data_IF_413890224459
#
_entry.id   IF_413890224459
#
_cell.length_a   1.000
_cell.length_b   1.000
_cell.length_c   1.000
_cell.angle_alpha   90.00
_cell.angle_beta   90.00
_cell.angle_gamma   90.00
#
_symmetry.space_group_name_H-M   'P 1'
#
loop_
_entity.id
_entity.type
_entity.pdbx_description
1 polymer ?
#
# COMPACT_ATOMS: atom_id res chain seq x y z
N UNK A 1 -10.40 -1.44 10.78
CA UNK A 1 -9.62 -0.35 10.08
C UNK A 1 -8.41 -0.43 10.33
N UNK A 2 -7.64 0.65 10.16
CA UNK A 2 -6.24 0.92 10.41
C UNK A 2 -5.86 2.14 9.94
N UNK A 3 -5.33 2.87 10.67
CA UNK A 3 -4.93 4.32 10.86
C UNK A 3 -3.24 4.17 10.05
N UNK A 4 -3.21 5.08 9.40
CA UNK A 4 -1.59 5.69 8.91
C UNK A 4 -1.06 6.31 9.52
N UNK A 5 0.23 5.93 10.38
CA UNK A 5 1.15 6.53 11.71
C UNK A 5 2.46 7.39 10.42
N UNK A 6 2.89 6.73 9.43
CA UNK A 6 4.18 6.75 8.94
C UNK A 6 4.41 7.64 7.90
N UNK A 7 5.43 8.33 7.57
CA UNK A 7 4.87 8.63 6.21
C UNK A 7 5.48 8.29 4.74
N UNK A 8 6.21 6.52 4.69
CA UNK A 8 6.62 5.67 3.87
C UNK A 8 5.84 5.29 2.81
N UNK A 9 4.24 5.41 2.99
CA UNK A 9 3.26 5.51 1.66
C UNK A 9 3.15 6.70 1.15
N UNK A 10 3.81 8.05 1.46
CA UNK A 10 3.13 9.04 0.18
C UNK A 10 4.07 8.74 -1.08
N UNK A 11 2.97 9.37 -1.70
CA UNK A 11 2.07 10.21 -1.88
C UNK A 11 0.26 9.43 -1.67
N UNK A 12 0.55 8.16 -1.44
CA UNK A 12 -1.01 7.05 -1.93
C UNK A 12 -1.15 7.01 -0.54
N UNK A 13 -0.76 7.41 0.38
CA UNK A 13 -1.22 7.52 2.13
C UNK A 13 -0.50 8.53 2.41
N UNK A 14 -1.54 9.62 3.15
CA UNK A 14 -0.91 10.64 4.16
C UNK A 14 -1.23 9.95 5.86
N UNK A 15 -0.48 10.42 6.93
CA UNK A 15 -0.41 10.22 8.11
C UNK A 15 -1.51 10.89 8.41
N UNK A 16 -2.49 9.82 9.23
CA UNK A 16 -3.83 9.98 9.91
C UNK A 16 -4.91 9.91 8.76
N UNK A 17 -4.60 9.25 7.69
CA UNK A 17 -5.21 8.70 6.51
C UNK A 17 -6.23 6.90 7.17
N UNK A 18 -7.08 7.03 7.00
CA UNK A 18 -7.88 5.66 7.72
C UNK A 18 -8.03 4.66 6.47
N UNK A 19 -7.75 3.10 6.53
CA UNK A 19 -8.10 2.43 6.02
C UNK A 19 -9.14 0.91 5.95
N UNK A 20 -10.15 0.78 5.36
CA UNK A 20 -10.72 -0.20 5.01
C UNK A 20 -10.07 -1.06 4.43
N UNK A 21 -9.90 -1.99 5.59
CA UNK A 21 -8.95 -3.51 5.20
C UNK A 21 -9.80 -4.94 4.78
N UNK A 22 -9.57 -5.40 4.67
CA UNK A 22 -9.91 -6.93 4.26
C UNK A 22 -9.20 -8.10 4.51
N UNK A 23 -9.14 -8.82 5.75
CA UNK A 23 -8.96 -9.52 5.91
C UNK A 23 -8.84 -11.15 5.37
N UNK A 24 -7.56 -12.13 5.43
CA UNK A 24 -7.75 -13.20 4.27
C UNK A 24 -7.92 -12.84 3.19
N UNK A 25 -7.90 -11.85 2.62
CA UNK A 25 -7.97 -11.57 0.98
C UNK A 25 -6.62 -12.11 0.58
N UNK A 26 -6.80 -12.51 -0.87
CA UNK A 26 -5.89 -12.62 -2.00
C UNK A 26 -5.29 -11.72 -1.98
N UNK A 27 -3.77 -11.40 -1.55
CA UNK A 27 -2.97 -10.05 -2.52
C UNK A 27 -2.44 -10.66 -3.41
N UNK A 28 -2.49 -9.22 -4.30
CA UNK A 28 -1.63 -9.21 -5.81
C UNK A 28 -0.41 -8.27 -5.64
N UNK A 29 0.12 -8.87 -6.76
CA UNK A 29 1.01 -7.16 -6.75
C UNK A 29 0.34 -5.72 -7.16
N UNK A 30 1.12 -5.20 -6.18
CA UNK A 30 0.89 -3.50 -6.67
C UNK A 30 -0.75 -3.27 -5.36
N UNK A 31 -1.22 -4.52 -4.64
CA UNK A 31 -1.33 -4.59 -3.56
C UNK A 31 -1.56 -3.46 -2.39
N UNK A 32 -1.99 -2.91 -1.45
CA UNK A 32 -1.46 -2.01 -0.03
C UNK A 32 -1.82 -3.07 0.76
N UNK A 33 -0.84 -3.44 1.71
CA UNK A 33 -0.54 -4.54 2.83
C UNK A 33 -0.76 -4.26 4.09
N UNK A 34 -1.08 -4.16 5.47
CA UNK A 34 -1.08 -4.39 6.78
C UNK A 34 -0.60 -5.40 6.67
N UNK A 35 0.52 -5.61 7.51
CA UNK A 35 1.66 -6.93 7.96
C UNK A 35 2.22 -6.75 9.17
N UNK A 36 2.27 -7.48 9.79
CA UNK A 36 3.86 -7.58 11.04
C UNK A 36 4.67 -7.33 10.68
N UNK A 37 5.56 -6.47 11.17
CA UNK A 37 7.15 -5.90 10.76
C UNK A 37 8.15 -7.49 11.47
N UNK A 38 8.79 -7.82 10.39
CA UNK A 38 9.39 -9.06 10.28
C UNK A 38 10.19 -9.07 12.04
N UNK A 39 10.74 -8.13 12.28
CA UNK A 39 12.10 -7.74 13.43
C UNK A 39 11.10 -7.43 14.25
N UNK A 40 10.04 -6.60 14.57
CA UNK A 40 9.11 -6.45 15.68
C UNK A 40 7.53 -6.46 15.74
N UNK A 41 7.55 -7.67 15.73
CA UNK A 41 6.03 -8.72 14.78
C UNK A 41 4.75 -7.66 16.08
N UNK A 42 5.08 -7.43 17.22
CA UNK A 42 3.72 -6.38 17.83
C UNK A 42 3.68 -4.88 16.82
N UNK A 43 4.72 -4.44 15.65
CA UNK A 43 4.37 -3.46 15.31
C UNK A 43 3.80 -3.81 13.65
N UNK A 44 2.51 -2.93 13.36
CA UNK A 44 2.10 -3.54 12.08
C UNK A 44 2.21 -2.12 11.36
N UNK A 45 2.68 -2.44 10.13
CA UNK A 45 3.15 -1.35 9.13
C UNK A 45 2.58 -1.90 7.63
N UNK A 46 2.34 -0.63 7.09
CA UNK A 46 1.69 -0.35 5.59
C UNK A 46 2.40 -0.44 5.00
N UNK A 47 2.50 -1.40 3.88
CA UNK A 47 3.55 -1.68 2.18
C UNK A 47 2.91 -1.69 1.62
N UNK A 48 4.00 -1.22 -0.51
CA UNK A 48 2.71 -2.05 -0.73
C UNK A 48 3.53 -3.36 -1.16
N UNK A 49 2.68 -4.41 -2.30
CA UNK A 49 2.91 -5.38 -2.71
C UNK A 49 3.89 -5.38 -3.47
N UNK A 50 4.94 -5.70 -3.67
CA UNK A 50 5.43 -5.24 -5.17
C UNK A 50 5.65 -6.75 -6.25
N UNK A 51 5.72 -7.78 -5.65
CA UNK A 51 6.52 -8.99 -6.27
C UNK A 51 6.29 -10.39 -5.16
N UNK A 52 6.34 -11.23 -5.65
CA UNK A 52 6.06 -12.66 -4.86
C UNK A 52 8.04 -13.12 -5.39
N UNK A 53 8.68 -13.10 -3.85
CA UNK A 53 10.25 -13.70 -3.58
C UNK A 53 10.20 -15.45 -3.11
N UNK A 54 11.20 -16.14 -2.89
CA UNK A 54 11.84 -17.06 -2.24
C UNK A 54 11.23 -16.59 -0.71
N UNK A 55 10.70 -16.81 -0.03
CA UNK A 55 10.00 -16.79 1.33
C UNK A 55 9.37 -15.64 1.10
N UNK A 56 8.24 -15.21 0.29
CA UNK A 56 7.16 -14.62 0.07
C UNK A 56 7.05 -13.32 -0.36
N UNK A 57 6.39 -11.92 0.33
CA UNK A 57 5.95 -11.17 -0.61
C UNK A 57 7.20 -10.29 -0.45
N UNK A 58 7.61 -9.51 -1.56
CA UNK A 58 8.91 -8.71 -1.84
C UNK A 58 7.71 -6.73 -1.51
N UNK A 59 8.35 -6.34 -0.61
CA UNK A 59 7.36 -5.05 -0.09
C UNK A 59 7.99 -3.59 0.14
N UNK A 60 7.54 -2.83 -0.68
CA UNK A 60 8.20 -1.44 -0.84
C UNK A 60 7.36 -0.44 0.12
N UNK A 61 8.14 0.75 0.22
CA UNK A 61 6.95 2.42 0.31
C UNK A 61 6.89 3.04 -0.58
N UNK A 62 5.85 3.46 -0.72
CA UNK A 62 5.71 4.58 -2.17
C UNK A 62 6.95 5.70 -1.91
N UNK A 63 6.94 5.95 -0.44
CA UNK A 63 7.58 7.46 -0.28
C UNK A 63 9.22 7.09 -0.79
N UNK A 64 9.78 7.10 -1.53
CA UNK A 64 11.44 6.63 -1.99
C UNK A 64 12.59 7.14 -0.77
N UNK A 65 11.99 8.33 -0.01
CA UNK A 65 12.55 8.97 0.85
C UNK A 65 12.78 8.23 2.40
N UNK A 66 11.86 7.45 2.30
CA UNK A 66 11.86 6.50 3.73
C UNK A 66 12.31 4.76 3.66
N UNK A 67 13.72 4.97 4.06
CA UNK A 67 13.83 3.24 4.09
C UNK A 67 13.46 2.79 5.13
N UNK A 68 12.29 1.36 5.05
CA UNK A 68 12.17 0.44 6.04
C UNK A 68 11.26 -0.13 5.30
N UNK A 69 11.57 -1.15 4.42
CA UNK A 69 10.81 -1.86 3.89
C UNK A 69 11.04 -3.43 3.10
N UNK A 70 11.04 -3.94 2.43
CA UNK A 70 11.94 -5.47 2.18
C UNK A 70 13.37 -5.27 1.83
N UNK A 71 13.95 -3.93 1.30
CA UNK A 71 15.77 -3.84 1.25
C UNK A 71 16.21 -3.61 1.93
N UNK A 72 15.98 -3.88 3.17
CA UNK A 72 16.21 -4.05 4.87
C UNK A 72 16.12 -5.15 5.27
N UNK A 73 14.72 -5.84 5.21
CA UNK A 73 14.76 -7.41 5.77
C UNK A 73 14.03 -8.01 4.76
N UNK A 74 14.63 -7.79 4.01
CA UNK A 74 14.21 -9.39 3.05
C UNK A 74 12.37 -9.09 2.53
N UNK A 75 12.02 -10.43 1.94
CA UNK A 75 11.25 -11.01 1.53
C UNK A 75 10.16 -11.23 2.86
N UNK A 76 8.71 -10.91 3.09
CA UNK A 76 8.13 -10.79 3.95
C UNK A 76 7.10 -11.97 3.67
N UNK A 77 7.05 -13.31 5.07
CA UNK A 77 6.28 -14.27 4.87
C UNK A 77 4.85 -13.85 4.92
N UNK A 78 3.85 -14.96 4.41
CA UNK A 78 2.90 -15.04 4.13
C UNK A 78 2.23 -15.02 5.53
N UNK A 79 2.19 -15.16 6.39
CA UNK A 79 1.88 -15.36 7.84
C UNK A 79 1.84 -13.72 8.89
N UNK A 80 2.95 -13.03 7.93
CA UNK A 80 2.99 -11.83 8.60
C UNK A 80 1.85 -10.86 7.63
N UNK A 81 1.62 -11.10 6.60
CA UNK A 81 0.42 -10.51 5.81
C UNK A 81 -0.84 -10.13 6.95
N UNK A 82 -1.54 -9.59 7.31
CA UNK A 82 -3.00 -9.63 8.14
C UNK A 82 -3.76 -9.34 7.76
N UNK A 83 -3.89 -8.32 6.15
CA UNK A 83 -4.93 -7.59 5.47
C UNK A 83 -4.64 -7.16 4.32
N UNK A 84 -5.14 -7.05 3.58
CA UNK A 84 -5.20 -5.84 2.37
C UNK A 84 -6.19 -4.88 2.23
N UNK A 85 -5.55 -3.79 1.61
CA UNK A 85 -6.00 -2.02 2.28
C UNK A 85 -7.31 -1.83 0.75
N UNK A 86 -8.49 -1.73 1.00
CA UNK A 86 -9.65 -1.81 -0.33
C UNK A 86 -9.81 -0.50 -0.23
N UNK A 87 -9.95 0.79 0.60
CA UNK A 87 -10.23 2.05 0.58
C UNK A 87 -9.48 2.79 1.73
N UNK A 88 -9.18 3.98 1.13
CA UNK A 88 -8.75 5.23 2.08
C UNK A 88 -9.35 6.13 2.05
N UNK A 89 -9.84 7.01 3.34
CA UNK A 89 -10.71 7.53 3.89
C UNK A 89 -9.94 8.60 4.31
N UNK A 90 -9.84 9.59 4.18
CA UNK A 90 -8.90 10.94 4.57
C UNK A 90 -10.01 11.10 5.89
N UNK A 91 -9.29 11.76 7.06
CA UNK A 91 -9.80 12.13 8.01
C UNK A 91 -10.90 13.50 7.55
N UNK A 92 -12.31 13.18 8.29
CA UNK A 92 -12.69 14.47 8.03
C UNK A 92 -12.39 15.93 8.47
N UNK A 93 -12.93 17.17 7.97
CA UNK A 93 -12.64 18.47 8.52
C UNK A 93 -13.17 18.47 9.77
N UNK A 94 -12.35 19.38 10.46
CA UNK A 94 -12.99 19.84 12.09
C UNK A 94 -14.42 19.94 12.52
N UNK A 95 -14.99 20.02 13.49
CA UNK A 95 -15.92 20.37 13.76
C UNK A 95 -16.25 22.20 13.62
N UNK A 96 -15.59 23.18 13.07
CA UNK A 96 -15.56 24.58 13.07
C UNK A 96 -15.60 24.49 11.62
N UNK A 97 -15.10 23.56 10.45
CA UNK A 97 -15.28 24.05 9.15
C UNK A 97 -16.26 23.96 8.28
N UNK A 98 -17.43 23.35 9.09
CA UNK A 98 -18.60 22.38 8.16
C UNK A 98 -19.87 23.41 7.81
N UNK A 99 -18.71 24.04 6.34
CA UNK A 99 -20.03 24.48 5.62
C UNK A 99 -20.38 23.27 4.34
N UNK A 100 -22.25 22.87 3.98
CA UNK A 100 -22.01 21.74 3.54
C UNK A 100 -21.22 21.47 2.18
N UNK A 101 -20.98 22.73 1.47
CA UNK A 101 -19.75 22.77 0.55
C UNK A 101 -18.72 22.21 0.47
N UNK A 102 -17.98 22.43 2.10
CA UNK A 102 -17.12 21.61 2.12
C UNK A 102 -17.04 20.30 2.88
N UNK A 103 -17.64 20.17 3.44
CA UNK A 103 -18.50 17.94 3.90
C UNK A 103 -18.71 17.71 1.91
N UNK A 104 -19.38 18.12 1.04
CA UNK A 104 -19.42 17.51 -0.36
C UNK A 104 -18.00 17.13 -0.66
N UNK A 105 -17.47 18.12 -0.95
CA UNK A 105 -16.36 18.19 -0.94
C UNK A 105 -15.21 17.29 -1.06
N UNK A 106 -14.58 17.20 0.38
CA UNK A 106 -14.36 16.22 1.03
C UNK A 106 -15.07 14.84 0.83
N UNK A 107 -16.20 14.32 1.10
CA UNK A 107 -16.74 13.27 0.90
C UNK A 107 -16.49 12.39 -0.75
N UNK A 108 -16.57 13.90 -1.88
CA UNK A 108 -16.35 13.21 -3.00
C UNK A 108 -14.78 13.24 -3.38
N UNK A 109 -13.45 13.19 -2.20
CA UNK A 109 -12.49 13.63 -2.33
C UNK A 109 -11.84 12.30 -1.43
N UNK A 110 -12.38 11.95 -0.32
CA UNK A 110 -12.07 11.13 0.75
C UNK A 110 -11.74 9.68 0.82
N UNK A 111 -12.90 9.32 -0.39
CA UNK A 111 -13.05 7.95 -0.53
C UNK A 111 -12.27 7.73 -1.80
N UNK A 112 -10.90 7.50 -1.58
CA UNK A 112 -10.33 6.66 -2.97
C UNK A 112 -10.06 5.29 -2.76
N UNK A 113 -9.93 4.77 -3.78
CA UNK A 113 -9.74 3.26 -3.39
C UNK A 113 -8.10 3.00 -3.50
N UNK A 114 -7.46 1.88 -3.16
CA UNK A 114 -6.02 2.03 -2.60
C UNK A 114 -5.55 1.36 -4.29
N UNK A 115 -5.88 1.70 -5.30
CA UNK A 115 -5.63 1.02 -6.69
C UNK A 115 -4.15 1.23 -6.91
N UNK A 116 -3.57 0.24 -7.24
CA UNK A 116 -2.18 -0.01 -8.27
C UNK A 116 -2.57 0.45 -9.53
N UNK A 117 -1.65 0.94 -10.10
CA UNK A 117 -2.06 1.75 -11.73
C UNK A 117 -2.10 0.90 -12.71
N UNK A 118 -1.01 -0.74 -12.27
CA UNK A 118 -0.17 -1.93 -12.98
C UNK A 118 -1.45 -2.73 -13.68
N UNK A 119 -2.92 -2.73 -13.82
CA UNK A 119 -3.37 -3.61 -14.82
C UNK A 119 -3.19 -3.29 -16.52
N UNK A 120 -2.55 -1.93 -17.12
CA UNK A 120 -1.98 -1.46 -18.13
C UNK A 120 -1.07 -1.70 -18.92
N UNK A 121 0.23 -2.67 -18.07
CA UNK A 121 0.83 -2.81 -19.04
C UNK A 121 2.19 -4.24 -18.61
N UNK A 122 1.33 -5.12 -18.95
CA UNK A 122 2.13 -6.82 -18.88
C UNK A 122 1.66 -6.98 -20.79
N UNK A 123 2.06 -6.36 -21.41
CA UNK A 123 2.01 -6.85 -22.92
C UNK A 123 3.39 -6.06 -23.62
N UNK A 124 4.39 -5.96 -23.47
CA UNK A 124 5.39 -6.06 -24.60
C UNK A 124 6.22 -7.48 -24.20
N UNK A 125 6.68 -7.92 -24.80
CA UNK A 125 7.63 -9.33 -25.13
C UNK A 125 8.68 -8.74 -25.25
N UNK A 126 9.36 -8.98 -24.75
CA UNK A 126 10.98 -8.32 -24.84
C UNK A 126 11.67 -9.25 -25.70
N UNK A 127 12.27 -8.58 -26.91
CA UNK A 127 13.19 -9.16 -28.00
C UNK A 127 13.91 -9.92 -27.45
N UNK A 128 14.00 -10.76 -27.90
CA UNK A 128 15.36 -12.11 -27.31
C UNK A 128 15.99 -11.85 -28.55
N UNK A 129 17.40 -11.34 -28.36
CA UNK A 129 18.25 -11.07 -28.50
C UNK A 129 19.00 -11.79 -29.31
N UNK A 130 18.82 -12.84 -30.40
CA UNK A 130 20.08 -13.83 -30.74
C UNK A 130 21.09 -13.46 -30.76
N UNK A 131 22.09 -14.10 -29.93
CA UNK A 131 23.64 -14.46 -30.33
C UNK A 131 23.95 -14.75 -31.70
N UNK A 132 24.56 -14.52 -32.28
CA UNK A 132 25.54 -15.15 -33.27
C UNK A 132 26.69 -15.22 -32.78
N UNK A 133 27.17 -16.66 -33.13
CA UNK A 133 28.57 -17.02 -32.88
C UNK A 133 30.07 -16.43 -33.63
#
# INVERSE_FOLDING_TARGET
MAEVYNPSMVPTLTPGDQLVVRYGAVVRPGDVVVMRHPFRQDLLIVKRAVERRAGGWWVTGDNPLVENDSREFGPVPDEFVVARAWVRLRRPPERGQRSAAALLSWAASAVRPVRSPSARSSERPFPRRLRAR
#
